data_IF_974085878519
#
_entry.id   IF_974085878519
#
_cell.length_a   1.000
_cell.length_b   1.000
_cell.length_c   1.000
_cell.angle_alpha   90.00
_cell.angle_beta   90.00
_cell.angle_gamma   90.00
#
_symmetry.space_group_name_H-M   'P 1'
#
loop_
_entity.id
_entity.type
_entity.pdbx_description
1 polymer ?
#
# COMPACT_ATOMS: atom_id res chain seq x y z
N UNK A 1 -56.67 -7.16 47.10
CA UNK A 1 -54.76 -7.42 47.39
C UNK A 1 -54.52 -7.48 45.77
N UNK A 2 -53.93 -6.38 45.20
CA UNK A 2 -53.39 -6.02 44.04
C UNK A 2 -52.05 -6.40 43.70
N UNK A 3 -51.71 -7.59 42.91
CA UNK A 3 -50.71 -7.97 42.46
C UNK A 3 -49.59 -7.19 41.70
N UNK A 4 -48.69 -6.86 42.13
CA UNK A 4 -47.79 -5.67 41.34
C UNK A 4 -46.86 -6.75 40.59
N UNK A 5 -47.10 -7.40 39.11
CA UNK A 5 -46.46 -7.19 37.78
C UNK A 5 -45.00 -6.47 37.75
N UNK A 6 -44.04 -7.10 38.49
CA UNK A 6 -42.92 -6.42 38.11
C UNK A 6 -42.37 -6.73 36.39
N UNK A 7 -42.83 -5.90 35.24
CA UNK A 7 -42.04 -6.29 34.52
C UNK A 7 -40.22 -5.84 34.48
N UNK A 8 -39.68 -6.53 34.22
CA UNK A 8 -38.16 -6.94 33.94
C UNK A 8 -37.73 -6.35 32.65
N UNK A 9 -37.63 -5.41 31.77
CA UNK A 9 -37.36 -4.34 30.54
C UNK A 9 -35.46 -5.23 30.33
N UNK A 10 -34.99 -6.44 29.86
CA UNK A 10 -33.59 -6.99 29.85
C UNK A 10 -33.49 -5.99 28.65
N UNK A 11 -33.03 -4.84 28.97
CA UNK A 11 -32.14 -4.25 27.28
C UNK A 11 -30.90 -5.16 27.07
N UNK A 12 -31.28 -5.75 25.73
CA UNK A 12 -29.76 -6.21 25.02
C UNK A 12 -29.49 -5.35 24.23
N UNK A 13 -28.58 -4.63 24.95
CA UNK A 13 -27.32 -3.77 23.86
C UNK A 13 -26.38 -4.26 22.89
N UNK A 14 -27.27 -4.66 21.75
CA UNK A 14 -26.79 -4.91 20.61
C UNK A 14 -24.53 -4.76 20.54
N UNK A 15 -24.25 -4.72 20.84
CA UNK A 15 -22.87 -4.42 20.38
C UNK A 15 -22.74 -4.79 18.99
N UNK A 16 -22.92 -3.93 18.13
CA UNK A 16 -22.48 -3.56 16.84
C UNK A 16 -20.83 -4.18 16.47
N UNK A 17 -20.62 -4.78 16.30
CA UNK A 17 -18.94 -5.26 16.01
C UNK A 17 -19.01 -4.52 15.07
N UNK A 18 -18.43 -3.11 14.48
CA UNK A 18 -18.17 -2.63 13.16
C UNK A 18 -16.62 -3.54 12.78
N UNK A 19 -17.25 -4.47 11.93
CA UNK A 19 -15.79 -5.12 11.29
C UNK A 19 -15.01 -3.97 10.44
N UNK A 20 -14.13 -3.58 10.29
CA UNK A 20 -13.53 -2.36 9.98
C UNK A 20 -13.15 -3.57 9.08
N UNK A 21 -13.13 -3.44 8.07
CA UNK A 21 -12.60 -3.95 6.52
C UNK A 21 -11.29 -3.80 6.49
N UNK A 22 -10.67 -4.79 6.52
CA UNK A 22 -9.09 -4.37 6.91
C UNK A 22 -8.52 -4.15 5.51
N UNK A 23 -9.02 -2.97 4.81
CA UNK A 23 -8.38 -2.26 3.22
C UNK A 23 -7.07 -1.93 3.67
N UNK A 24 -6.29 -2.13 2.73
CA UNK A 24 -4.79 -1.56 2.22
C UNK A 24 -4.91 -0.50 2.16
N UNK A 25 -4.04 0.50 2.60
CA UNK A 25 -4.32 2.17 2.45
C UNK A 25 -2.87 2.56 0.91
N UNK A 26 -3.70 2.51 -0.02
CA UNK A 26 -2.53 3.37 -1.22
C UNK A 26 -2.65 4.70 -1.39
N UNK A 27 -1.78 5.12 -0.82
CA UNK A 27 -1.38 6.67 -1.34
C UNK A 27 -1.17 6.54 -2.98
N UNK A 28 -1.92 7.60 -4.11
CA UNK A 28 -1.47 8.02 -5.03
C UNK A 28 -0.58 9.39 -5.26
N UNK A 29 -0.31 10.05 -4.07
CA UNK A 29 0.10 11.13 -4.31
C UNK A 29 1.72 10.88 -3.39
N UNK A 30 2.72 10.63 -3.78
CA UNK A 30 3.52 10.74 -2.66
C UNK A 30 3.70 11.50 -2.32
N UNK A 31 4.15 13.04 -2.25
CA UNK A 31 3.65 13.90 -1.43
C UNK A 31 3.08 13.58 0.20
N UNK A 32 2.08 12.74 -0.18
CA UNK A 32 1.28 12.78 1.20
C UNK A 32 2.01 11.63 2.05
N UNK A 33 2.34 10.44 1.31
CA UNK A 33 3.15 9.60 1.47
C UNK A 33 4.76 9.30 2.44
N UNK A 34 5.08 10.59 2.17
CA UNK A 34 6.40 10.90 2.68
C UNK A 34 6.04 11.17 3.99
N UNK A 35 5.13 12.59 4.41
CA UNK A 35 5.43 12.91 6.83
C UNK A 35 4.68 11.33 6.62
N UNK A 36 4.20 10.54 6.17
CA UNK A 36 3.36 9.32 7.49
C UNK A 36 5.08 8.31 7.30
N UNK A 37 5.40 8.09 6.45
CA UNK A 37 6.64 7.43 6.34
C UNK A 37 7.83 7.79 6.99
N UNK A 38 7.59 8.93 7.33
CA UNK A 38 9.15 9.59 8.25
C UNK A 38 8.70 9.40 9.69
N UNK A 39 6.99 9.40 10.04
CA UNK A 39 6.64 9.57 11.06
C UNK A 39 6.70 7.95 11.64
N UNK A 40 6.13 7.18 10.55
CA UNK A 40 6.02 5.85 11.56
C UNK A 40 7.76 5.29 11.13
N UNK A 41 9.17 6.03 10.58
CA UNK A 41 9.90 5.51 10.41
C UNK A 41 9.90 4.50 9.46
N UNK A 42 9.08 4.37 8.66
CA UNK A 42 8.92 2.95 7.52
C UNK A 42 9.40 3.65 6.25
N UNK A 43 10.32 2.83 5.61
CA UNK A 43 9.97 2.73 4.04
C UNK A 43 9.02 3.08 3.33
N UNK A 44 8.59 3.94 2.33
CA UNK A 44 7.84 3.24 0.79
C UNK A 44 8.07 2.77 -0.06
N UNK A 45 6.99 1.57 0.09
CA UNK A 45 6.76 1.31 -1.41
C UNK A 45 6.38 1.43 -2.50
N UNK A 46 6.85 1.71 -3.69
CA UNK A 46 6.64 2.41 -4.67
C UNK A 46 6.09 0.76 -5.57
N UNK A 47 4.63 1.42 -6.20
CA UNK A 47 4.04 0.47 -7.30
C UNK A 47 3.61 0.91 -8.62
N UNK A 48 4.84 0.85 -9.30
CA UNK A 48 4.70 1.01 -10.66
C UNK A 48 3.64 0.25 -11.53
N UNK A 49 2.47 0.66 -11.94
CA UNK A 49 1.37 -0.14 -12.07
C UNK A 49 0.81 0.29 -13.96
N UNK A 50 -0.10 -0.56 -14.31
CA UNK A 50 -1.30 0.04 -15.66
C UNK A 50 -2.07 -0.65 -15.08
N UNK A 51 -3.05 0.29 -14.33
CA UNK A 51 -4.01 -0.66 -13.53
C UNK A 51 -4.96 -1.05 -14.64
N UNK A 52 -5.49 -0.78 -16.07
CA UNK A 52 -6.20 -0.88 -16.93
C UNK A 52 -6.64 -0.95 -18.02
N UNK A 53 -4.57 -1.83 -18.05
CA UNK A 53 -4.02 -2.27 -19.43
C UNK A 53 -3.05 -3.78 -18.93
N UNK A 54 -2.47 -3.55 -17.83
CA UNK A 54 -1.19 -4.29 -17.74
C UNK A 54 -1.79 -5.78 -16.15
N UNK A 55 -1.80 -6.48 -17.53
CA UNK A 55 -2.20 -8.08 -17.46
C UNK A 55 -1.06 -8.77 -16.22
N UNK A 56 -0.38 -8.60 -16.38
CA UNK A 56 1.31 -8.79 -15.14
C UNK A 56 0.46 -7.66 -13.71
N UNK A 57 0.33 -7.25 -13.71
CA UNK A 57 0.13 -6.03 -12.56
C UNK A 57 -1.07 -6.01 -12.19
N UNK A 58 -2.20 -6.63 -12.43
CA UNK A 58 -3.78 -7.22 -12.09
C UNK A 58 -3.32 -8.62 -11.92
N UNK A 59 -2.73 -9.16 -12.24
CA UNK A 59 -1.87 -10.66 -11.60
C UNK A 59 -1.16 -10.61 -10.42
N UNK A 60 -0.40 -9.23 -10.25
CA UNK A 60 0.43 -9.38 -8.74
C UNK A 60 -0.93 -9.12 -7.65
N UNK A 61 -1.12 -7.86 -7.97
CA UNK A 61 -2.25 -7.35 -7.43
C UNK A 61 -3.24 -8.89 -6.66
N UNK A 62 -3.73 -9.75 -7.57
CA UNK A 62 -4.54 -10.61 -7.42
C UNK A 62 -4.10 -11.77 -6.24
N UNK A 63 -2.82 -11.87 -6.96
CA UNK A 63 -2.01 -13.19 -6.09
C UNK A 63 -1.19 -13.16 -4.54
N UNK A 64 -0.78 -11.09 -4.60
CA UNK A 64 0.12 -11.30 -3.85
C UNK A 64 -0.96 -9.94 -2.70
N UNK A 65 -0.72 -8.72 -3.65
CA UNK A 65 -1.53 -7.61 -2.57
C UNK A 65 -2.71 -7.53 -2.04
N UNK A 66 -3.58 -8.35 -3.00
CA UNK A 66 -5.07 -8.67 -2.24
C UNK A 66 -5.14 -9.40 -0.93
N UNK A 67 -3.97 -10.32 -0.60
CA UNK A 67 -4.44 -11.58 0.18
C UNK A 67 -3.70 -10.98 1.59
N UNK A 68 -4.06 -11.39 2.64
CA UNK A 68 -4.42 -11.10 4.10
C UNK A 68 -2.61 -10.82 4.33
N UNK A 69 -1.97 -12.01 4.16
CA UNK A 69 -1.02 -12.08 4.39
C UNK A 69 0.07 -10.83 3.77
N UNK A 70 -0.12 -10.48 2.60
CA UNK A 70 0.67 -9.45 2.17
C UNK A 70 0.37 -7.94 2.98
N UNK A 71 -1.31 -7.86 3.16
CA UNK A 71 -1.69 -6.73 4.52
C UNK A 71 -1.00 -7.06 5.65
N UNK A 72 -0.79 -7.70 6.51
CA UNK A 72 -0.41 -7.97 7.82
C UNK A 72 1.31 -7.28 7.40
N UNK A 73 1.84 -7.81 6.65
CA UNK A 73 3.35 -7.40 6.13
C UNK A 73 3.87 -6.06 5.63
N UNK A 74 2.49 -5.69 4.75
CA UNK A 74 2.37 -4.60 4.16
C UNK A 74 2.26 -3.03 5.62
N UNK A 75 1.04 -3.61 6.62
CA UNK A 75 0.78 -2.49 7.69
C UNK A 75 1.85 -2.49 8.55
N UNK A 76 2.89 -3.82 8.98
CA UNK A 76 4.07 -3.27 9.67
C UNK A 76 5.30 -2.77 8.72
N UNK A 77 5.65 -2.99 7.89
CA UNK A 77 6.90 -3.05 7.17
C UNK A 77 6.60 -1.74 6.35
N UNK A 78 5.98 -1.32 5.52
CA UNK A 78 5.96 -0.39 4.72
C UNK A 78 5.03 0.72 4.62
N UNK A 79 4.92 1.68 3.76
CA UNK A 79 3.79 2.59 3.56
C UNK A 79 3.99 2.31 2.18
N UNK A 80 2.50 2.17 1.57
CA UNK A 80 2.53 1.88 0.31
C UNK A 80 1.84 2.85 -0.99
N UNK A 81 2.34 2.74 -1.82
CA UNK A 81 2.18 4.45 -3.28
C UNK A 81 2.12 3.28 -4.58
N UNK A 82 0.82 3.77 -5.19
CA UNK A 82 0.26 3.21 -6.66
C UNK A 82 0.46 4.13 -7.34
N UNK A 83 1.82 3.98 -7.96
CA UNK A 83 2.00 4.89 -9.42
C UNK A 83 1.36 4.55 -10.96
N UNK A 84 0.17 4.63 -11.07
CA UNK A 84 -0.37 4.38 -12.19
C UNK A 84 -0.63 4.81 -13.48
N UNK A 85 -0.21 4.25 -14.48
CA UNK A 85 0.09 4.92 -15.61
C UNK A 85 -1.31 4.17 -16.39
N UNK A 86 -2.15 4.62 -16.34
CA UNK A 86 -3.65 4.12 -17.34
C UNK A 86 -3.82 4.55 -18.47
N UNK A 87 -4.84 3.61 -19.15
CA UNK A 87 -4.52 4.19 -20.98
C UNK A 87 -6.39 4.55 -20.77
N UNK A 88 -7.25 4.46 -20.26
CA UNK A 88 -8.60 4.16 -20.27
C UNK A 88 -9.57 5.11 -19.39
N UNK A 89 -8.77 5.83 -18.26
CA UNK A 89 -9.04 6.82 -17.31
C UNK A 89 -7.74 7.84 -17.31
N UNK A 90 -8.56 8.97 -17.14
CA UNK A 90 -7.27 9.94 -16.63
C UNK A 90 -6.65 10.57 -15.39
N UNK A 91 -6.03 10.68 -14.85
CA UNK A 91 -5.40 10.96 -13.68
C UNK A 91 -5.78 12.57 -13.51
N UNK A 92 -5.67 12.91 -11.85
CA UNK A 92 -5.25 14.25 -12.09
C UNK A 92 -3.58 15.10 -12.78
N UNK A 93 -3.55 15.97 -13.58
CA UNK A 93 -2.36 16.25 -13.98
C UNK A 93 -1.34 16.47 -13.16
N UNK A 94 -1.40 16.81 -12.00
CA UNK A 94 0.05 17.05 -11.04
C UNK A 94 -0.06 15.19 -10.50
N UNK A 95 -0.42 14.32 -10.54
CA UNK A 95 -0.46 13.12 -10.34
C UNK A 95 -0.13 12.31 -11.24
N UNK A 96 0.01 12.46 -12.40
CA UNK A 96 0.79 12.64 -13.90
C UNK A 96 2.55 12.86 -14.02
N UNK A 97 2.18 13.77 -13.49
CA UNK A 97 3.58 14.35 -13.97
C UNK A 97 4.24 13.82 -13.07
N UNK A 98 4.03 13.72 -11.63
CA UNK A 98 4.70 12.73 -10.22
C UNK A 98 5.16 11.42 -10.91
N UNK A 99 4.21 10.63 -11.75
CA UNK A 99 4.17 9.60 -11.81
C UNK A 99 5.33 9.15 -12.88
N UNK A 100 5.42 10.31 -14.03
CA UNK A 100 6.21 10.33 -14.86
C UNK A 100 7.39 10.72 -14.23
N UNK A 101 7.72 12.01 -13.60
CA UNK A 101 8.73 12.14 -12.88
C UNK A 101 9.65 10.89 -12.12
N UNK A 102 8.99 10.45 -11.44
CA UNK A 102 9.39 9.38 -10.39
C UNK A 102 9.42 7.73 -11.24
N UNK A 103 8.95 7.66 -12.52
CA UNK A 103 9.33 6.94 -13.33
C UNK A 103 10.86 7.23 -14.17
N UNK A 104 10.82 7.95 -14.40
CA UNK A 104 12.17 8.53 -14.90
C UNK A 104 13.22 8.51 -13.68
N UNK A 105 13.10 8.53 -12.56
CA UNK A 105 13.86 8.82 -11.63
C UNK A 105 14.19 6.83 -11.47
N UNK A 106 13.68 6.46 -11.10
CA UNK A 106 13.62 4.79 -10.54
C UNK A 106 13.94 4.13 -12.34
N UNK A 107 14.27 4.89 -13.23
CA UNK A 107 14.67 4.43 -14.49
C UNK A 107 13.52 3.07 -14.88
N UNK A 108 12.43 2.74 -14.68
CA UNK A 108 11.47 1.91 -15.32
C UNK A 108 10.77 2.13 -16.16
N UNK A 109 11.44 0.36 -16.80
CA UNK A 109 11.38 0.44 -18.36
C UNK A 109 10.02 -0.63 -18.88
N UNK A 110 9.34 -1.10 -17.15
CA UNK A 110 8.23 -2.01 -17.75
C UNK A 110 7.41 -2.06 -16.40
N UNK A 111 6.05 -3.09 -16.61
CA UNK A 111 5.29 -3.01 -15.38
C UNK A 111 4.58 -4.39 -15.25
N UNK A 112 4.53 -4.81 -14.17
CA UNK A 112 5.02 -4.21 -12.65
C UNK A 112 6.47 -4.02 -12.16
N UNK A 113 6.97 -2.98 -11.94
CA UNK A 113 8.00 -2.67 -11.01
C UNK A 113 7.65 -2.14 -9.73
N UNK A 114 8.56 -2.55 -8.71
CA UNK A 114 8.24 -2.36 -7.38
C UNK A 114 9.33 -1.55 -7.04
N UNK A 115 9.59 -0.33 -6.45
CA UNK A 115 10.85 0.05 -5.43
C UNK A 115 10.25 0.22 -4.19
N UNK A 116 11.20 -0.56 -3.10
CA UNK A 116 11.78 -0.18 -1.53
C UNK A 116 12.56 0.91 -1.68
N UNK A 117 11.93 2.20 -0.60
CA UNK A 117 12.67 3.41 -0.92
C UNK A 117 12.86 4.03 0.38
N UNK A 118 13.81 4.34 0.65
CA UNK A 118 13.93 5.11 2.64
C UNK A 118 13.65 6.70 1.79
N UNK A 119 12.54 7.78 2.02
CA UNK A 119 12.59 9.02 2.24
C UNK A 119 13.50 10.09 3.17
N UNK A 120 14.64 10.25 2.48
CA UNK A 120 15.70 11.24 2.79
C UNK A 120 15.39 12.38 3.12
N UNK A 121 15.04 13.07 3.91
CA UNK A 121 14.70 14.87 4.06
C UNK A 121 16.11 15.59 4.10
N UNK A 122 16.48 16.15 3.31
CA UNK A 122 17.46 17.41 3.38
C UNK A 122 17.08 18.99 2.89
N UNK A 123 17.56 19.65 3.82
CA UNK A 123 16.69 21.08 4.00
C UNK A 123 15.47 20.95 2.93
N UNK A 124 15.00 21.59 1.84
CA UNK A 124 13.84 21.29 1.29
C UNK A 124 14.32 20.32 -0.03
N UNK A 125 14.75 19.19 -0.11
CA UNK A 125 14.51 18.00 -1.38
C UNK A 125 14.11 16.84 -0.21
N UNK A 126 13.68 16.02 -1.23
CA UNK A 126 13.57 14.75 -0.86
C UNK A 126 14.30 13.58 -1.56
N UNK A 127 15.24 13.15 -1.33
CA UNK A 127 15.88 12.21 -1.83
C UNK A 127 15.19 10.66 -2.08
N UNK A 128 15.39 9.89 -1.95
CA UNK A 128 15.30 8.43 -2.14
C UNK A 128 16.30 7.82 -2.01
N UNK A 129 16.73 6.87 -1.11
CA UNK A 129 17.48 5.77 -0.92
C UNK A 129 16.84 4.93 -1.71
N UNK A 130 17.66 4.27 -2.80
CA UNK A 130 17.46 2.95 -3.14
C UNK A 130 17.95 1.86 -2.45
N UNK A 131 16.30 0.87 -1.90
CA UNK A 131 16.86 0.25 -1.18
C UNK A 131 16.75 -1.42 -1.92
N UNK A 132 15.72 -1.44 -3.16
CA UNK A 132 15.80 -2.76 -3.74
C UNK A 132 14.55 -2.57 -4.81
N UNK A 133 14.22 -3.20 -6.04
CA UNK A 133 13.42 -3.35 -6.85
C UNK A 133 13.20 -4.59 -6.75
N UNK A 134 11.86 -5.11 -7.18
CA UNK A 134 11.36 -6.17 -7.71
C UNK A 134 10.01 -6.09 -8.58
N UNK A 135 9.38 -7.46 -9.26
CA UNK A 135 8.51 -7.17 -9.69
C UNK A 135 7.72 -7.92 -9.36
N UNK A 136 7.25 -8.91 -10.62
CA UNK A 136 5.84 -10.39 -10.06
C UNK A 136 6.89 -11.52 -10.28
N UNK A 137 6.42 -12.15 -9.00
CA UNK A 137 7.35 -13.24 -8.16
C UNK A 137 6.37 -14.64 -8.26
N UNK A 138 6.35 -15.94 -9.25
CA UNK A 138 5.52 -16.40 -8.86
C UNK A 138 5.63 -17.41 -7.70
N UNK A 139 4.59 -18.05 -6.99
CA UNK A 139 4.53 -18.39 -5.82
C UNK A 139 3.59 -17.74 -4.45
N UNK A 140 2.82 -17.08 -4.58
CA UNK A 140 2.13 -16.23 -3.48
C UNK A 140 3.13 -15.21 -2.90
N UNK A 141 2.04 -14.71 -1.95
CA UNK A 141 2.53 -13.62 -1.16
C UNK A 141 3.89 -14.17 -0.11
N UNK A 142 4.05 -15.41 0.19
CA UNK A 142 5.30 -15.88 1.09
C UNK A 142 6.29 -15.84 0.01
N UNK A 143 6.66 -16.13 -0.82
CA UNK A 143 7.43 -15.82 -1.87
C UNK A 143 7.73 -14.41 -2.34
N UNK A 144 7.13 -13.83 -2.40
CA UNK A 144 6.93 -12.24 -3.02
C UNK A 144 7.32 -11.57 -1.54
N UNK A 145 6.99 -11.49 -0.57
CA UNK A 145 7.53 -11.16 0.53
C UNK A 145 8.85 -11.29 1.22
N UNK A 146 9.03 -12.87 0.31
CA UNK A 146 10.34 -13.07 1.52
C UNK A 146 11.60 -12.09 0.62
N UNK A 147 11.33 -12.14 -0.75
CA UNK A 147 12.47 -11.43 -1.74
C UNK A 147 12.09 -9.52 -1.16
N UNK A 148 11.13 -9.29 -0.99
CA UNK A 148 10.91 -8.18 -0.48
C UNK A 148 11.69 -7.38 1.08
N UNK A 149 11.54 -9.02 1.76
CA UNK A 149 12.46 -8.70 3.34
C UNK A 149 13.85 -8.39 3.06
N UNK A 150 14.86 -9.01 2.04
CA UNK A 150 15.75 -9.25 1.82
C UNK A 150 16.29 -7.38 1.42
N UNK A 151 15.67 -6.48 0.83
CA UNK A 151 15.53 -5.26 1.30
C UNK A 151 15.33 -4.47 2.29
N UNK A 152 14.67 -4.76 3.13
CA UNK A 152 14.34 -4.31 4.33
C UNK A 152 15.25 -4.83 5.56
N UNK A 153 16.24 -5.82 5.22
CA UNK A 153 17.28 -6.49 6.52
C UNK A 153 18.25 -5.04 6.43
N UNK A 154 18.71 -4.48 7.48
CA UNK A 154 19.84 -3.28 7.73
C UNK A 154 20.73 -4.59 7.53
N UNK A 155 22.07 -4.21 6.64
CA UNK A 155 23.34 -4.43 6.81
C UNK A 155 23.63 -4.79 8.01
#
# INVERSE_FOLDING_TARGET
MIKKLTILILLFSSIHIVSQENQLTWYDDVSKAIPVAVAKKKPIMLFFTGSDWCGWCMRLKREVFNLPNFKTWSDENVILVELDFPRRKRLPENIMKQNRELANVFAVRGYPTVWIVEPQIMENKVNFLKMGTLGYVAGGPEKWIGRANNFLAKP
#
